data_IF_750114021115
#
_entry.id   IF_750114021115
#
_cell.length_a   1.000
_cell.length_b   1.000
_cell.length_c   1.000
_cell.angle_alpha   90.00
_cell.angle_beta   90.00
_cell.angle_gamma   90.00
#
_symmetry.space_group_name_H-M   'P 1'
#
loop_
_entity.id
_entity.type
_entity.pdbx_description
1 polymer ?
#
# COMPACT_ATOMS: atom_id res chain seq x y z
N UNK A 1 -5.57 27.77 -15.16
CA UNK A 1 -6.12 27.27 -14.13
C UNK A 1 -5.36 26.82 -13.24
N UNK A 2 -5.38 26.50 -12.12
CA UNK A 2 -4.73 24.83 -11.67
C UNK A 2 -5.69 23.88 -11.77
N UNK A 3 -5.31 22.50 -12.04
CA UNK A 3 -5.84 21.48 -12.19
C UNK A 3 -6.28 21.25 -10.83
N UNK A 4 -7.44 21.01 -10.68
CA UNK A 4 -8.05 20.84 -9.48
C UNK A 4 -8.69 19.40 -9.39
N UNK A 5 -8.39 18.60 -8.41
CA UNK A 5 -8.89 17.10 -8.77
C UNK A 5 -10.81 17.33 -8.45
N UNK A 6 -11.23 16.66 -8.95
CA UNK A 6 -13.07 16.91 -9.05
C UNK A 6 -13.26 15.07 -8.30
N UNK A 7 -13.36 15.57 -7.25
CA UNK A 7 -13.81 14.10 -5.95
C UNK A 7 -15.21 14.11 -6.19
N UNK A 8 -16.03 14.42 -6.80
CA UNK A 8 -17.77 13.96 -7.18
C UNK A 8 -17.84 13.24 -8.13
N UNK A 9 -16.88 13.91 -9.54
CA UNK A 9 -16.64 12.89 -10.38
C UNK A 9 -15.95 11.65 -10.33
N UNK A 10 -15.07 11.75 -9.38
CA UNK A 10 -14.30 10.30 -8.72
C UNK A 10 -15.05 9.78 -8.40
N UNK A 11 -16.39 10.05 -7.06
CA UNK A 11 -16.86 9.26 -6.89
C UNK A 11 -17.96 8.73 -7.74
N UNK A 12 -18.88 9.86 -8.46
CA UNK A 12 -19.42 9.08 -9.65
C UNK A 12 -19.22 8.05 -10.55
N UNK A 13 -17.80 7.68 -11.09
CA UNK A 13 -17.16 7.03 -11.62
C UNK A 13 -16.72 5.35 -10.96
N UNK A 14 -16.56 5.46 -9.38
CA UNK A 14 -16.14 4.25 -8.85
C UNK A 14 -18.16 3.65 -9.16
N UNK A 15 -18.92 4.31 -8.67
CA UNK A 15 -20.57 4.21 -8.68
C UNK A 15 -20.75 3.47 -9.95
N UNK A 16 -20.43 4.34 -10.90
CA UNK A 16 -20.90 3.93 -12.43
C UNK A 16 -20.00 2.36 -12.54
N UNK A 17 -19.10 2.24 -12.65
CA UNK A 17 -17.61 1.15 -13.29
C UNK A 17 -17.47 -0.04 -11.70
N UNK A 18 -17.40 0.48 -10.27
CA UNK A 18 -17.05 -0.18 -9.55
C UNK A 18 -17.98 -1.35 -8.78
N UNK A 19 -17.64 -2.30 -9.10
CA UNK A 19 -17.94 -3.60 -8.24
C UNK A 19 -19.24 -2.96 -6.92
N UNK A 20 -19.43 -4.58 -6.28
CA UNK A 20 -20.14 -4.59 -4.72
C UNK A 20 -19.06 -4.29 -4.04
N UNK A 21 -17.94 -4.18 -4.21
CA UNK A 21 -16.96 -4.36 -2.69
C UNK A 21 -15.88 -2.73 -2.93
N UNK A 22 -15.78 -2.74 -4.66
CA UNK A 22 -15.25 -1.58 -5.03
C UNK A 22 -16.33 -0.26 -4.07
N UNK A 23 -17.54 -0.54 -4.53
CA UNK A 23 -18.95 0.79 -3.82
C UNK A 23 -18.74 0.62 -2.18
N UNK A 24 -18.27 -0.21 -1.71
CA UNK A 24 -18.33 -0.60 -0.40
C UNK A 24 -16.81 0.05 0.57
N UNK A 25 -15.68 -0.32 -0.42
CA UNK A 25 -14.82 0.59 -0.36
C UNK A 25 -14.79 2.03 -0.47
N UNK A 26 -15.22 2.27 -1.23
CA UNK A 26 -15.78 3.67 -1.31
C UNK A 26 -16.45 4.75 -0.81
N UNK A 27 -17.23 4.11 -0.07
CA UNK A 27 -18.36 4.10 1.12
C UNK A 27 -17.56 4.35 2.81
N UNK A 28 -16.64 3.44 2.38
CA UNK A 28 -15.46 3.23 4.06
C UNK A 28 -14.47 4.23 3.83
N UNK A 29 -14.17 4.47 2.33
CA UNK A 29 -13.58 5.71 2.73
C UNK A 29 -14.17 7.22 2.66
N UNK A 30 -15.64 7.09 2.91
CA UNK A 30 -15.97 8.52 3.15
C UNK A 30 -16.89 8.21 4.41
N UNK A 31 -16.13 7.37 5.36
CA UNK A 31 -17.13 7.36 6.68
C UNK A 31 -18.24 7.24 6.70
N UNK A 32 -18.87 5.98 5.67
CA UNK A 32 -19.91 5.28 5.20
C UNK A 32 -19.87 4.43 6.65
N UNK A 33 -20.99 3.61 6.47
CA UNK A 33 -21.21 2.80 8.27
C UNK A 33 -20.74 1.61 7.65
N UNK A 34 -20.49 0.59 8.37
CA UNK A 34 -19.43 -0.69 8.54
C UNK A 34 -20.24 -1.63 7.80
N UNK A 35 -19.08 -2.20 6.36
CA UNK A 35 -20.05 -2.63 5.55
C UNK A 35 -20.78 -4.42 5.64
N UNK A 36 -21.84 -4.71 5.03
CA UNK A 36 -22.37 -5.74 5.49
C UNK A 36 -21.17 -7.03 5.21
N UNK A 37 -21.51 -7.83 7.04
CA UNK A 37 -20.58 -8.64 7.18
C UNK A 37 -20.38 -10.06 5.78
N UNK A 38 -21.13 -10.02 4.99
CA UNK A 38 -21.47 -11.12 3.82
C UNK A 38 -20.35 -10.61 2.66
N UNK A 39 -20.08 -8.71 2.60
CA UNK A 39 -19.12 -8.54 1.56
C UNK A 39 -17.58 -8.45 2.19
N UNK A 40 -17.62 -8.66 3.55
CA UNK A 40 -16.28 -8.92 4.46
C UNK A 40 -16.06 -10.11 3.97
N UNK A 41 -16.29 -11.38 3.71
CA UNK A 41 -16.37 -12.61 3.59
C UNK A 41 -15.86 -12.97 2.31
N UNK A 42 -16.32 -12.20 1.28
CA UNK A 42 -16.30 -11.79 -0.04
C UNK A 42 -14.68 -11.31 -0.08
N UNK A 43 -14.00 -10.67 0.47
CA UNK A 43 -12.73 -9.56 0.63
C UNK A 43 -11.41 -11.14 1.25
N UNK A 44 -12.68 -11.67 2.64
CA UNK A 44 -11.35 -12.41 3.18
C UNK A 44 -11.31 -13.81 2.46
N UNK A 45 -12.30 -14.20 1.69
CA UNK A 45 -12.42 -15.71 1.28
C UNK A 45 -11.16 -15.88 0.35
N UNK A 46 -10.49 -17.43 0.81
CA UNK A 46 -9.74 -17.52 0.16
C UNK A 46 -8.25 -17.54 0.92
N UNK A 47 -8.18 -17.04 2.37
CA UNK A 47 -7.56 -16.72 2.92
C UNK A 47 -6.90 -18.18 3.63
N UNK A 48 -5.35 -18.41 3.72
CA UNK A 48 -5.26 -20.09 3.99
C UNK A 48 -5.31 -19.92 5.53
N UNK A 49 -5.09 -21.34 5.89
CA UNK A 49 -5.27 -21.50 7.81
C UNK A 49 -4.19 -21.08 8.55
N UNK A 50 -2.94 -20.26 7.73
CA UNK A 50 -2.01 -19.92 8.13
C UNK A 50 -1.70 -18.28 8.35
N UNK A 51 -2.78 -17.91 7.52
CA UNK A 51 -3.07 -16.13 7.69
C UNK A 51 -2.89 -15.39 6.40
N UNK A 52 -1.81 -16.08 5.77
CA UNK A 52 -1.90 -15.39 4.20
C UNK A 52 -2.57 -15.97 3.03
N UNK A 53 -2.67 -15.08 1.80
CA UNK A 53 -3.57 -15.27 0.67
C UNK A 53 -2.76 -15.56 -0.27
N UNK A 54 -3.20 -16.68 -1.19
CA UNK A 54 -2.28 -16.92 -2.23
C UNK A 54 -2.61 -16.10 -3.26
N UNK A 55 -1.64 -15.71 -4.00
CA UNK A 55 -1.77 -15.35 -5.32
C UNK A 55 -2.42 -14.94 -6.30
N UNK A 56 -2.96 -16.81 -6.57
CA UNK A 56 -4.12 -17.30 -7.73
C UNK A 56 -4.85 -17.98 -6.67
N UNK A 57 -6.32 -17.59 -6.99
CA UNK A 57 -7.69 -17.79 -6.23
C UNK A 57 -7.35 -20.02 -6.01
N UNK A 58 -7.97 -20.21 -4.43
CA UNK A 58 -7.22 -21.62 -4.84
C UNK A 58 -5.80 -22.53 -4.85
N UNK A 59 -4.89 -21.61 -4.62
CA UNK A 59 -3.13 -21.91 -4.72
C UNK A 59 -2.95 -22.54 -3.10
N UNK A 60 -2.01 -23.30 -2.99
CA UNK A 60 -1.77 -24.41 -1.75
C UNK A 60 -0.58 -23.01 -0.86
N UNK A 61 0.22 -21.83 -1.55
CA UNK A 61 1.15 -21.18 -0.96
C UNK A 61 0.76 -19.72 -0.92
N UNK A 62 0.74 -19.41 0.10
CA UNK A 62 0.59 -17.76 0.79
C UNK A 62 1.61 -17.31 -0.47
N UNK A 63 0.90 -15.51 -0.99
CA UNK A 63 1.94 -14.75 -1.12
C UNK A 63 1.95 -13.67 -0.21
N UNK A 64 3.29 -12.66 -0.03
CA UNK A 64 3.44 -11.72 0.42
C UNK A 64 2.44 -10.63 -0.46
N UNK A 65 2.73 -10.79 -1.69
CA UNK A 65 2.10 -9.20 -2.58
C UNK A 65 0.83 -9.79 -2.27
N UNK A 66 -0.14 -11.14 -2.51
CA UNK A 66 -1.36 -11.07 -2.66
C UNK A 66 -1.62 -10.55 -0.95
N UNK A 67 -1.15 -11.17 -0.13
CA UNK A 67 -1.65 -10.36 1.30
C UNK A 67 -1.51 -9.08 1.59
N UNK A 68 -0.46 -8.63 1.15
CA UNK A 68 -0.31 -6.70 1.16
C UNK A 68 -1.23 -6.34 0.43
N UNK A 69 -1.97 -6.73 -0.89
CA UNK A 69 -3.24 -6.18 -1.74
C UNK A 69 -4.73 -6.43 -0.87
N UNK A 70 -4.83 -7.56 -0.33
CA UNK A 70 -5.94 -8.08 0.32
C UNK A 70 -5.98 -6.76 1.61
N UNK A 71 -4.83 -6.75 2.12
CA UNK A 71 -4.87 -5.88 3.70
C UNK A 71 -4.96 -4.36 2.70
N UNK A 72 -4.93 -3.74 1.74
CA UNK A 72 -5.29 -2.71 0.86
C UNK A 72 -6.83 -2.09 1.13
N UNK A 73 -7.68 -3.33 0.68
CA UNK A 73 -9.34 -3.58 0.41
C UNK A 73 -9.75 -3.75 1.72
N UNK A 74 -9.50 -4.20 2.89
CA UNK A 74 -9.25 -3.99 4.18
C UNK A 74 -9.13 -3.07 4.89
N UNK A 75 -8.36 -2.23 4.50
CA UNK A 75 -8.26 -0.83 5.21
C UNK A 75 -9.27 0.21 4.52
N UNK A 76 -9.56 0.21 3.00
CA UNK A 76 -10.45 0.89 2.53
C UNK A 76 -11.69 0.49 2.97
N UNK A 77 -12.25 -0.44 3.59
CA UNK A 77 -13.45 -0.96 4.54
C UNK A 77 -13.29 -0.48 6.12
N UNK A 78 -12.54 -0.28 6.01
CA UNK A 78 -12.37 -0.24 7.76
C UNK A 78 -12.16 -1.53 8.39
N UNK A 79 -11.68 -2.34 7.83
CA UNK A 79 -11.74 -3.84 8.56
C UNK A 79 -10.30 -4.65 9.11
N UNK A 80 -9.30 -3.71 8.90
CA UNK A 80 -8.16 -4.25 9.56
C UNK A 80 -8.09 -4.63 11.03
N UNK A 81 -9.64 -4.06 11.83
CA UNK A 81 -8.95 -4.97 12.78
C UNK A 81 -9.86 -6.49 12.97
N UNK A 82 -10.56 -6.43 12.10
CA UNK A 82 -10.83 -8.25 12.23
C UNK A 82 -10.15 -9.01 12.30
N UNK A 83 -10.30 -10.78 12.34
CA UNK A 83 -9.20 -11.91 12.42
C UNK A 83 -8.82 -12.03 11.56
N UNK A 84 -9.41 -11.92 10.23
CA UNK A 84 -8.88 -12.30 8.87
C UNK A 84 -7.64 -11.36 8.50
N UNK A 85 -7.29 -9.85 8.82
CA UNK A 85 -6.72 -8.98 8.70
C UNK A 85 -5.50 -9.18 9.53
N UNK A 86 -5.83 -9.37 10.80
CA UNK A 86 -5.16 -9.77 12.35
C UNK A 86 -4.13 -11.02 11.59
N UNK A 87 -5.16 -12.07 11.34
CA UNK A 87 -3.55 -13.53 10.98
C UNK A 87 -2.87 -13.41 9.57
N UNK A 88 -3.38 -11.89 8.73
CA UNK A 88 -2.36 -11.88 7.84
C UNK A 88 -1.05 -11.28 8.45
N UNK A 89 -1.43 -10.07 9.33
CA UNK A 89 -0.58 -9.05 9.53
C UNK A 89 0.37 -9.90 10.75
N UNK A 90 -0.30 -11.44 11.23
CA UNK A 90 0.91 -11.99 12.10
C UNK A 90 1.28 -13.22 11.44
N UNK A 91 1.13 -13.59 10.43
CA UNK A 91 1.72 -14.56 9.10
C UNK A 91 2.98 -13.75 8.25
N UNK A 92 2.79 -12.33 8.15
CA UNK A 92 3.55 -11.69 7.29
C UNK A 92 5.01 -11.49 8.48
N UNK A 93 4.36 -10.80 9.74
CA UNK A 93 5.31 -10.53 10.71
C UNK A 93 6.45 -11.94 10.86
N UNK A 94 5.46 -13.07 10.86
CA UNK A 94 6.03 -14.29 11.36
C UNK A 94 7.01 -15.06 9.85
N UNK A 95 7.18 -14.53 8.50
CA UNK A 95 7.52 -14.59 7.34
C UNK A 95 8.67 -14.17 7.47
N UNK A 96 8.70 -13.16 8.08
CA UNK A 96 10.37 -12.22 8.30
C UNK A 96 11.85 -12.98 7.87
N UNK A 97 12.42 -12.75 6.97
CA UNK A 97 13.33 -13.28 6.98
C UNK A 97 14.65 -13.28 7.73
N UNK A 98 15.73 -13.56 7.99
CA UNK A 98 16.61 -13.27 9.68
C UNK A 98 17.73 -11.50 9.34
N UNK A 99 17.63 -11.27 8.12
CA UNK A 99 17.71 -9.89 7.57
C UNK A 99 16.90 -8.75 7.48
N UNK A 100 15.62 -9.15 8.35
CA UNK A 100 14.98 -7.89 8.01
C UNK A 100 13.78 -8.15 6.99
N UNK A 101 14.20 -9.13 5.78
CA UNK A 101 13.55 -8.73 4.64
C UNK A 101 12.17 -9.94 4.49
N UNK A 102 11.50 -9.36 3.29
CA UNK A 102 10.92 -10.34 2.60
C UNK A 102 11.41 -11.09 1.50
N UNK A 103 10.44 -11.81 0.90
CA UNK A 103 10.59 -12.45 -0.43
C UNK A 103 9.07 -13.49 -0.17
N UNK A 104 8.71 -14.22 -1.65
CA UNK A 104 7.84 -14.85 -2.30
C UNK A 104 8.70 -16.12 -1.64
N UNK A 105 7.32 -17.27 -1.28
CA UNK A 105 7.83 -18.36 -1.54
C UNK A 105 8.21 -19.17 -2.81
N UNK A 106 9.61 -20.10 -2.92
CA UNK A 106 10.04 -20.38 -4.25
C UNK A 106 8.95 -21.38 -4.97
N UNK A 107 8.06 -22.32 -4.42
CA UNK A 107 6.70 -22.54 -4.95
C UNK A 107 6.03 -21.38 -5.91
N UNK A 108 6.18 -20.10 -5.84
CA UNK A 108 5.53 -19.81 -6.53
C UNK A 108 6.26 -18.82 -8.02
N UNK A 109 7.60 -19.25 -8.00
CA UNK A 109 8.30 -18.90 -8.73
C UNK A 109 7.95 -18.86 -10.24
N UNK A 110 7.30 -20.02 -10.74
CA UNK A 110 6.86 -20.60 -12.02
C UNK A 110 5.80 -19.15 -12.56
N UNK A 111 4.52 -18.99 -11.75
CA UNK A 111 3.68 -18.00 -11.56
C UNK A 111 3.54 -16.53 -11.61
N UNK A 112 4.82 -16.50 -10.63
CA UNK A 112 5.27 -14.65 -9.87
C UNK A 112 5.36 -13.98 -11.29
N UNK A 113 5.11 -12.19 -11.20
CA UNK A 113 5.04 -11.24 -11.83
C UNK A 113 6.36 -11.11 -11.37
N UNK A 114 7.51 -10.16 -12.00
CA UNK A 114 8.80 -9.43 -12.23
C UNK A 114 9.13 -8.91 -10.61
N UNK A 115 7.58 -7.95 -10.22
CA UNK A 115 8.13 -7.31 -8.94
C UNK A 115 7.93 -8.24 -7.33
N UNK A 116 7.17 -9.46 -8.03
CA UNK A 116 7.21 -10.55 -7.02
C UNK A 116 7.94 -12.27 -7.43
N UNK A 117 8.76 -11.98 -8.37
CA UNK A 117 9.46 -13.12 -8.49
C UNK A 117 10.68 -13.63 -7.15
N UNK A 118 11.04 -14.56 -6.36
CA UNK A 118 11.35 -15.23 -5.20
C UNK A 118 13.09 -15.00 -6.26
N UNK A 119 13.64 -14.85 -4.74
CA UNK A 119 15.58 -14.52 -5.80
C UNK A 119 15.99 -13.66 -6.33
N UNK A 120 14.71 -12.75 -6.80
CA UNK A 120 14.77 -11.60 -7.74
C UNK A 120 15.43 -10.17 -6.54
N UNK A 121 16.55 -9.57 -6.43
CA UNK A 121 16.54 -8.37 -5.21
C UNK A 121 15.84 -7.18 -5.39
N UNK A 122 15.25 -7.05 -6.29
CA UNK A 122 14.22 -5.94 -6.87
C UNK A 122 13.41 -6.17 -6.05
N UNK A 123 12.83 -7.25 -6.69
CA UNK A 123 11.28 -7.73 -6.11
C UNK A 123 11.61 -7.96 -4.41
N UNK A 124 12.13 -8.61 -3.91
CA UNK A 124 12.67 -8.51 -2.39
C UNK A 124 12.75 -7.19 -1.63
N UNK A 125 13.57 -6.06 -2.46
CA UNK A 125 13.01 -5.29 -1.88
C UNK A 125 11.63 -4.40 -1.77
N UNK A 126 10.70 -4.54 -2.88
CA UNK A 126 9.80 -4.20 -2.97
C UNK A 126 8.69 -4.83 -1.85
N UNK A 127 8.82 -6.06 -1.94
CA UNK A 127 7.85 -7.02 -0.84
C UNK A 127 8.67 -6.82 0.34
N UNK A 128 9.93 -6.32 0.71
CA UNK A 128 10.39 -5.64 1.96
C UNK A 128 9.57 -4.65 2.59
N UNK A 129 9.87 -3.69 1.60
CA UNK A 129 8.82 -1.98 2.09
C UNK A 129 7.15 -2.47 1.73
N UNK A 130 6.85 -2.80 1.43
CA UNK A 130 5.20 -3.57 1.27
C UNK A 130 4.58 -4.10 2.75
N UNK A 131 5.29 -4.82 2.72
CA UNK A 131 5.42 -5.88 4.29
C UNK A 131 5.95 -4.88 5.50
N UNK A 132 6.51 -4.17 5.34
CA UNK A 132 6.82 -3.31 6.09
C UNK A 132 6.30 -2.07 6.56
N UNK A 133 5.39 -1.67 5.31
CA UNK A 133 4.74 -0.67 5.24
C UNK A 133 3.06 -0.93 5.65
N UNK A 134 2.61 -2.17 5.63
CA UNK A 134 1.21 -3.04 6.55
C UNK A 134 1.73 -3.24 7.70
N UNK A 135 2.37 -3.29 8.45
CA UNK A 135 2.78 -3.59 9.46
C UNK A 135 2.96 -2.11 10.64
N UNK A 136 3.62 -1.35 9.50
CA UNK A 136 3.57 0.11 10.31
C UNK A 136 2.09 0.33 10.51
N UNK A 137 1.23 0.29 9.47
CA UNK A 137 0.00 0.63 9.61
C UNK A 137 -1.03 -0.33 10.55
N UNK A 138 -0.36 -1.42 10.76
CA UNK A 138 -0.99 -2.09 11.90
C UNK A 138 -1.02 -1.52 12.98
N UNK A 139 0.18 -1.25 13.44
CA UNK A 139 0.92 -0.46 14.49
C UNK A 139 -0.07 0.77 14.98
N UNK A 140 -0.67 1.24 14.31
CA UNK A 140 -1.72 2.52 14.21
C UNK A 140 -2.46 2.31 14.44
N UNK A 141 -3.61 0.90 13.80
CA UNK A 141 -4.88 1.56 14.04
C UNK A 141 -5.65 -0.30 14.56
N UNK A 142 -4.51 -1.62 14.43
CA UNK A 142 -5.09 -2.87 14.13
C UNK A 142 -4.24 -3.37 15.53
N UNK A 143 -4.05 -3.06 15.86
CA UNK A 143 -2.55 -3.70 17.18
C UNK A 143 -1.72 -2.61 17.22
N UNK A 144 -2.12 -1.26 17.44
CA UNK A 144 -1.61 -0.53 18.42
C UNK A 144 -1.37 -1.02 19.94
N UNK A 145 0.14 -0.15 20.29
CA UNK A 145 0.67 -0.80 21.56
C UNK A 145 -0.64 -0.79 22.63
N UNK A 146 -0.30 -0.57 23.95
CA UNK A 146 -0.61 0.49 24.56
C UNK A 146 -1.16 1.31 24.95
N UNK A 147 -1.24 2.43 25.47
CA UNK A 147 -1.51 4.02 25.79
C UNK A 147 0.44 4.89 26.04
N UNK A 148 1.33 3.88 26.51
CA UNK A 148 2.59 3.56 27.40
C UNK A 148 3.70 3.33 26.16
N UNK A 149 3.20 2.81 24.70
CA UNK A 149 4.39 2.56 24.21
C UNK A 149 3.95 2.76 22.94
N UNK A 150 4.79 4.21 22.47
CA UNK A 150 4.77 4.65 21.29
C UNK A 150 5.47 4.09 20.37
N UNK A 151 6.06 2.79 20.24
CA UNK A 151 6.93 2.39 19.27
C UNK A 151 5.89 1.81 17.92
N UNK A 152 6.70 2.45 17.13
CA UNK A 152 5.74 2.23 15.71
C UNK A 152 6.23 0.84 15.42
N UNK A 153 4.69 0.39 14.86
CA UNK A 153 4.29 -1.19 14.64
C UNK A 153 4.15 -1.60 15.82
N UNK A 154 3.50 -1.32 16.74
CA UNK A 154 2.85 -1.45 17.90
C UNK A 154 2.88 -2.86 18.33
N UNK A 155 2.30 -3.97 18.37
CA UNK A 155 2.75 -6.04 18.63
C UNK A 155 3.77 -5.66 17.45
N UNK A 156 3.98 -5.17 16.47
CA UNK A 156 5.04 -5.72 15.01
C UNK A 156 6.49 -4.74 15.35
N UNK A 157 6.31 -3.91 16.69
CA UNK A 157 7.69 -3.11 16.71
C UNK A 157 9.09 -3.17 15.82
N UNK A 158 9.42 -4.46 16.75
CA UNK A 158 10.77 -5.23 16.28
C UNK A 158 10.57 -5.67 15.21
N UNK A 159 9.67 -5.91 14.36
CA UNK A 159 9.67 -6.81 13.24
C UNK A 159 9.33 -5.41 12.01
N UNK A 160 9.42 -4.36 12.32
CA UNK A 160 8.77 -3.01 11.13
C UNK A 160 10.41 -2.37 11.30
N UNK A 161 10.98 -2.42 12.57
CA UNK A 161 12.41 -1.70 12.73
C UNK A 161 13.51 -2.49 11.86
N UNK A 162 13.56 -3.79 12.02
CA UNK A 162 14.15 -4.71 11.26
C UNK A 162 14.24 -4.81 10.02
N UNK A 163 12.79 -4.49 9.06
CA UNK A 163 12.42 -3.98 7.99
C UNK A 163 13.29 -1.82 7.51
N UNK A 164 12.87 -1.27 8.49
CA UNK A 164 13.70 -0.22 8.18
C UNK A 164 14.81 -0.08 8.13
N UNK A 165 15.80 -1.03 8.73
CA UNK A 165 17.30 -1.03 8.91
C UNK A 165 17.68 -1.89 7.76
N UNK A 166 16.68 -2.38 6.98
CA UNK A 166 16.91 -3.80 5.97
C UNK A 166 16.44 -2.60 4.09
N UNK A 167 15.78 -1.85 4.04
CA UNK A 167 15.37 -0.77 3.43
C UNK A 167 16.63 0.52 3.18
N UNK A 168 16.60 1.14 4.62
CA UNK A 168 17.68 2.09 4.55
C UNK A 168 18.87 1.50 4.16
N UNK A 169 19.58 0.32 4.22
CA UNK A 169 20.91 -0.25 3.71
C UNK A 169 20.88 -0.35 2.42
N UNK A 170 19.94 -0.84 1.89
CA UNK A 170 19.98 -0.97 0.22
C UNK A 170 19.63 0.63 -0.53
N UNK A 171 19.83 1.68 0.10
CA UNK A 171 19.21 2.66 -0.66
C UNK A 171 21.07 3.23 -1.39
N UNK A 172 21.24 3.74 -2.39
CA UNK A 172 21.89 4.22 -2.90
C UNK A 172 22.50 6.18 -2.05
N UNK A 173 23.77 6.55 -2.11
CA UNK A 173 24.04 7.98 -1.07
C UNK A 173 23.21 8.97 -2.01
N UNK A 174 22.45 9.02 -2.84
CA UNK A 174 21.32 9.92 -3.04
C UNK A 174 20.31 9.99 -3.14
N UNK A 175 19.89 8.63 -2.45
CA UNK A 175 18.54 8.14 -2.20
C UNK A 175 17.66 7.39 -3.10
N UNK A 176 18.29 7.16 -4.17
CA UNK A 176 17.94 6.06 -4.98
C UNK A 176 18.18 4.65 -4.27
N UNK A 177 16.99 3.64 -5.10
CA UNK A 177 16.87 2.14 -5.11
C UNK A 177 16.92 1.53 -5.69
N UNK A 178 17.43 0.00 -5.69
CA UNK A 178 17.58 -0.39 -6.86
C UNK A 178 16.46 -1.47 -7.30
N UNK A 179 15.41 -0.86 -7.20
CA UNK A 179 13.86 -1.27 -7.01
C UNK A 179 13.04 -0.66 -7.87
N UNK A 180 11.50 -1.39 -8.26
CA UNK A 180 10.68 -0.90 -8.72
C UNK A 180 9.98 0.58 -7.50
N UNK A 181 9.38 1.48 -8.47
CA UNK A 181 8.91 2.51 -8.41
C UNK A 181 8.06 2.89 -7.08
N UNK A 182 7.42 1.87 -6.82
CA UNK A 182 6.93 1.31 -5.70
C UNK A 182 7.60 1.51 -4.05
N UNK A 183 8.38 0.52 -4.82
CA UNK A 183 9.56 0.32 -3.27
C UNK A 183 9.64 1.63 -2.78
N UNK A 184 9.68 2.57 -3.37
CA UNK A 184 10.38 3.65 -2.91
C UNK A 184 9.17 4.57 -2.24
N UNK A 185 8.30 5.15 -2.28
CA UNK A 185 7.03 5.58 -1.41
C UNK A 185 6.54 4.55 -0.28
N UNK A 186 6.29 3.33 -0.41
CA UNK A 186 6.46 2.26 0.32
C UNK A 186 7.54 2.31 1.81
N UNK A 187 8.91 2.45 1.23
CA UNK A 187 10.21 2.85 1.87
C UNK A 187 10.16 3.73 2.22
N UNK A 188 9.48 5.38 2.01
CA UNK A 188 9.53 6.27 2.41
C UNK A 188 8.80 6.48 3.65
N UNK A 189 7.64 6.02 3.42
CA UNK A 189 6.69 5.61 4.54
C UNK A 189 6.71 4.69 5.83
N UNK A 190 7.64 3.66 5.58
CA UNK A 190 8.27 3.06 6.81
C UNK A 190 9.60 3.78 7.40
N UNK A 191 10.49 4.55 6.57
CA UNK A 191 11.51 4.85 7.12
C UNK A 191 11.02 6.35 7.75
N UNK A 192 10.11 7.00 7.53
CA UNK A 192 9.47 8.35 7.61
C UNK A 192 8.47 7.97 9.46
N UNK A 193 8.29 6.85 9.17
CA UNK A 193 7.59 6.38 10.55
C UNK A 193 8.25 5.95 11.94
N UNK A 194 9.63 5.20 11.32
CA UNK A 194 10.67 4.82 12.09
C UNK A 194 11.55 6.22 12.47
N UNK A 195 11.26 7.15 12.10
CA UNK A 195 11.88 8.61 12.43
C UNK A 195 13.50 8.37 11.95
N UNK A 196 13.35 7.82 10.66
CA UNK A 196 14.97 7.95 10.07
C UNK A 196 14.84 8.90 8.99
N UNK A 197 14.87 10.21 9.02
CA UNK A 197 14.45 11.40 8.35
C UNK A 197 15.13 11.23 7.33
N UNK A 198 16.28 10.96 7.29
CA UNK A 198 17.27 11.63 6.16
C UNK A 198 17.35 10.23 4.93
N UNK A 199 17.35 8.67 4.91
CA UNK A 199 16.80 8.19 4.39
C UNK A 199 15.95 7.95 3.55
N UNK A 200 14.66 8.89 4.34
CA UNK A 200 13.01 9.46 3.96
C UNK A 200 13.54 10.45 3.10
N UNK A 201 13.60 11.31 3.53
CA UNK A 201 13.97 12.90 2.48
C UNK A 201 14.72 12.32 1.43
N UNK A 202 15.73 11.60 1.28
CA UNK A 202 15.97 10.88 -0.16
C UNK A 202 15.37 10.33 -0.82
N UNK A 203 14.49 9.54 -0.26
CA UNK A 203 13.60 8.82 -1.30
C UNK A 203 12.30 9.52 -1.55
N UNK A 204 12.07 10.75 -1.03
CA UNK A 204 11.36 11.70 -1.32
C UNK A 204 11.98 12.63 -2.32
N UNK A 205 13.07 13.08 -2.40
CA UNK A 205 13.73 13.73 -3.32
C UNK A 205 13.47 13.54 -4.71
N UNK A 206 14.19 12.32 -4.88
CA UNK A 206 13.99 11.10 -6.48
C UNK A 206 12.52 11.23 -6.87
N UNK A 207 11.99 10.56 -5.63
CA UNK A 207 10.12 10.60 -6.53
C UNK A 207 9.59 12.12 -6.53
N UNK A 208 10.19 13.13 -5.84
CA UNK A 208 9.60 14.48 -6.26
C UNK A 208 10.10 14.83 -7.48
N UNK A 209 11.15 14.59 -8.13
CA UNK A 209 12.12 14.70 -9.54
C UNK A 209 11.07 13.49 -10.70
N UNK A 210 10.84 12.51 -10.41
CA UNK A 210 9.93 11.55 -11.33
C UNK A 210 8.72 12.18 -11.47
N UNK A 211 7.69 12.35 -10.64
CA UNK A 211 6.51 12.45 -10.25
C UNK A 211 5.84 12.95 -11.74
N UNK A 212 6.47 14.05 -12.89
CA UNK A 212 5.73 14.51 -13.56
C UNK A 212 5.71 13.33 -14.67
N UNK A 213 6.88 12.57 -14.73
CA UNK A 213 6.72 11.60 -15.72
C UNK A 213 5.51 10.52 -15.32
N UNK A 214 5.49 10.21 -13.59
CA UNK A 214 4.55 9.26 -13.14
C UNK A 214 3.43 8.70 -14.05
N UNK A 215 2.96 7.78 -14.02
CA UNK A 215 0.99 7.41 -14.38
C UNK A 215 0.47 7.96 -13.16
N UNK A 216 -0.66 8.09 -13.74
CA UNK A 216 -2.01 8.38 -12.99
C UNK A 216 -2.01 7.15 -11.43
N UNK A 217 -1.87 6.06 -11.94
CA UNK A 217 -1.77 5.10 -10.99
C UNK A 217 -0.82 5.08 -10.25
N UNK A 218 0.72 5.47 -10.07
CA UNK A 218 1.28 5.66 -9.51
C UNK A 218 1.60 6.32 -8.70
N UNK A 219 1.01 7.91 -8.89
CA UNK A 219 1.18 8.85 -8.46
C UNK A 219 -0.20 9.30 -7.20
N UNK A 220 -1.45 7.90 -7.69
CA UNK A 220 -2.34 7.68 -6.69
C UNK A 220 -1.94 6.59 -5.51
N UNK A 221 -1.33 5.89 -5.94
CA UNK A 221 -0.65 5.12 -5.00
C UNK A 221 -0.04 5.53 -3.96
N UNK A 222 1.31 6.25 -4.69
CA UNK A 222 2.49 7.28 -3.69
C UNK A 222 1.49 8.29 -3.04
N UNK A 223 0.59 8.71 -3.18
CA UNK A 223 -0.10 9.80 -2.82
C UNK A 223 -0.74 9.23 -1.19
N UNK A 224 -1.83 8.23 -1.52
CA UNK A 224 -2.88 7.51 -0.86
C UNK A 224 -1.42 6.62 -0.07
N UNK A 225 -0.39 5.99 0.22
CA UNK A 225 0.70 5.43 1.14
C UNK A 225 1.13 7.03 1.92
N UNK A 226 1.61 7.78 1.42
CA UNK A 226 2.31 8.78 2.55
C UNK A 226 1.49 9.56 3.17
N UNK A 227 0.47 9.55 3.01
CA UNK A 227 -1.19 9.77 3.65
C UNK A 227 -1.61 9.03 4.89
N UNK A 228 -1.73 8.06 4.65
CA UNK A 228 -2.09 6.67 5.33
C UNK A 228 -0.95 6.63 6.35
N UNK A 229 0.29 7.56 6.22
CA UNK A 229 1.08 7.20 7.80
C UNK A 229 1.54 8.20 8.10
N UNK A 230 0.59 9.25 7.66
CA UNK A 230 0.50 10.74 8.38
C UNK A 230 1.44 11.53 7.95
N UNK A 231 2.36 11.66 6.92
CA UNK A 231 2.69 12.22 6.31
C UNK A 231 2.44 13.78 6.01
N UNK A 232 2.79 14.97 5.99
CA UNK A 232 2.48 16.56 5.98
C UNK A 232 2.30 16.69 4.38
N UNK A 233 0.73 17.34 4.44
CA UNK A 233 0.09 17.04 2.92
C UNK A 233 0.41 18.79 2.76
N UNK A 234 1.54 19.94 3.98
CA UNK A 234 2.38 20.64 3.29
C UNK A 234 3.73 20.73 2.91
N UNK A 235 4.02 19.27 2.93
CA UNK A 235 5.29 18.52 1.50
C UNK A 235 5.40 19.12 0.73
N UNK A 236 6.33 19.32 -0.47
CA UNK A 236 6.06 19.67 -1.91
C UNK A 236 5.98 18.50 -2.34
N UNK A 237 6.02 17.47 -1.89
CA UNK A 237 5.70 15.83 -2.43
C UNK A 237 4.17 15.39 -2.73
N UNK A 238 3.95 15.66 -1.70
CA UNK A 238 1.83 15.34 -1.86
C UNK A 238 1.21 16.66 -2.39
N UNK A 239 1.57 17.98 -2.35
CA UNK A 239 1.22 18.93 -2.85
C UNK A 239 1.11 18.63 -4.80
N UNK A 240 2.70 18.48 -5.02
CA UNK A 240 2.82 18.11 -6.20
C UNK A 240 1.94 17.10 -6.45
N UNK A 241 2.27 15.96 -6.19
CA UNK A 241 1.10 14.83 -6.20
C UNK A 241 -0.41 14.52 -6.86
N UNK A 242 -1.06 16.03 -5.88
CA UNK A 242 -2.42 16.25 -5.91
C UNK A 242 -2.70 16.93 -7.12
N UNK A 243 -1.54 17.85 -7.59
CA UNK A 243 -1.67 18.30 -8.80
C UNK A 243 -1.57 17.66 -10.44
N UNK A 244 -0.77 16.43 -9.84
CA UNK A 244 -0.35 15.95 -11.15
C UNK A 244 -1.59 14.84 -11.20
N UNK A 245 -2.40 14.54 -10.04
CA UNK A 245 -3.72 13.87 -10.61
C UNK A 245 -4.90 14.64 -10.81
N UNK A 246 -4.98 16.18 -10.75
CA UNK A 246 -5.54 16.67 -11.16
C UNK A 246 -5.27 16.77 -12.54
N UNK A 247 -4.13 17.34 -13.28
CA UNK A 247 -3.91 17.01 -14.79
C UNK A 247 -4.52 15.84 -15.82
N UNK A 248 -4.02 14.61 -15.03
CA UNK A 248 -4.35 13.44 -15.34
C UNK A 248 -5.87 12.97 -15.23
N UNK A 249 -6.73 13.62 -14.34
CA UNK A 249 -8.26 13.09 -14.34
C UNK A 249 -8.71 13.02 -15.22
N UNK A 250 -9.62 12.10 -15.94
CA UNK A 250 -10.20 11.91 -16.98
C UNK A 250 -11.61 12.22 -16.96
N UNK A 251 -12.69 13.19 -18.27
CA UNK A 251 -13.47 13.68 -18.05
C UNK A 251 -14.71 12.95 -17.19
N UNK A 252 -14.95 11.97 -17.67
CA UNK A 252 -15.33 11.08 -16.84
C UNK A 252 -14.64 10.94 -15.16
N UNK A 253 -14.24 11.77 -14.76
CA UNK A 253 -13.83 11.61 -13.11
C UNK A 253 -12.91 10.58 -12.97
N UNK A 254 -12.56 9.41 -13.69
CA UNK A 254 -12.07 8.34 -13.25
C UNK A 254 -10.03 8.58 -13.89
N UNK A 255 -9.31 7.74 -13.32
CA UNK A 255 -7.86 7.37 -13.99
C UNK A 255 -7.66 6.26 -14.56
N UNK A 256 -6.81 6.48 -15.75
CA UNK A 256 -6.25 5.35 -16.15
C UNK A 256 -5.14 4.25 -15.01
N UNK A 257 -5.39 2.92 -15.57
CA UNK A 257 -4.59 1.96 -14.51
C UNK A 257 -3.41 1.63 -15.76
N UNK A 258 -2.45 1.43 -15.52
CA UNK A 258 -1.18 0.50 -16.05
C UNK A 258 -1.39 -0.88 -16.20
N UNK A 259 -2.58 -1.77 -15.71
CA UNK A 259 -2.82 -2.52 -15.65
C UNK A 259 -4.11 -2.53 -17.08
N UNK A 260 -4.78 -2.14 -17.02
CA UNK A 260 -5.43 -1.37 -18.10
C UNK A 260 -7.02 -1.21 -17.24
N UNK A 261 -8.02 -0.75 -18.51
CA UNK A 261 -9.39 0.12 -18.19
C UNK A 261 -10.35 -0.94 -17.26
N UNK A 262 -9.80 -2.68 -17.01
CA UNK A 262 -10.80 -3.09 -16.17
C UNK A 262 -10.37 -2.36 -14.22
N UNK A 263 -9.23 -2.00 -14.40
CA UNK A 263 -8.82 -1.50 -13.01
C UNK A 263 -8.67 0.10 -12.85
N UNK A 264 -9.35 0.48 -13.65
CA UNK A 264 -9.32 2.12 -13.43
C UNK A 264 -10.25 2.15 -11.98
N UNK A 265 -10.81 1.66 -11.86
CA UNK A 265 -12.21 1.64 -10.77
C UNK A 265 -10.96 1.78 -9.23
N UNK A 266 -10.05 0.71 -9.24
CA UNK A 266 -8.91 0.61 -8.53
C UNK A 266 -7.95 1.61 -7.79
N UNK A 267 -7.60 2.40 -9.59
CA UNK A 267 -6.82 3.64 -9.53
C UNK A 267 -7.33 4.77 -9.34
N UNK A 268 -8.75 4.96 -9.35
CA UNK A 268 -10.04 6.26 -9.15
C UNK A 268 -10.02 6.09 -7.08
N UNK A 269 -10.05 4.77 -6.85
CA UNK A 269 -10.24 4.66 -5.12
C UNK A 269 -8.67 4.75 -4.38
N UNK A 270 -7.76 4.60 -5.02
CA UNK A 270 -6.29 5.03 -4.39
C UNK A 270 -6.53 6.84 -4.63
N UNK A 271 -6.95 7.52 -5.79
CA UNK A 271 -6.64 8.97 -5.81
C UNK A 271 -7.76 9.58 -5.25
N UNK A 272 -8.92 8.78 -4.55
CA UNK A 272 -9.52 9.73 -3.58
C UNK A 272 -9.07 9.10 -2.42
N UNK A 273 -8.69 8.20 -1.85
CA UNK A 273 -7.79 8.00 -0.47
C UNK A 273 -6.82 9.00 -0.65
N UNK A 274 -5.80 9.16 -1.76
CA UNK A 274 -4.79 10.23 -1.66
C UNK A 274 -5.47 11.83 -1.68
N UNK A 275 -6.21 12.06 -1.77
CA UNK A 275 -7.07 13.62 -1.81
C UNK A 275 -7.91 13.81 -0.53
N UNK A 276 -8.30 12.97 0.75
CA UNK A 276 -8.73 12.71 1.59
C UNK A 276 -8.30 12.68 2.53
#
# INVERSE_FOLDING_TARGET
>A
MACVVDLEAAVGFVVAHGDVVDRARLSGLRGGPEPAPELLDTVENGQLPAGGWPAVQGGEAASVEATCFRLTELDDLGALGRPAARRALDWLAARQLPDGGWEEDPALAEAAPEWARPGDPAARLYLTAYAGFWLTVAGLDARAAGPLDDRVGGAYAGVVQAAAQTLAGQLAPDGSWPSFLAAGWLSAAVLHRQRMSEPAAGIQAVLGARLPEMSPADVAWLAATLRRVGLDDQQGLLAAARRRLGETQRADGGWDSDDGHRFDVHTTLAAIRACR
#
